data_IF_656089028454
#
_entry.id   IF_656089028454
#
_cell.length_a   1.000
_cell.length_b   1.000
_cell.length_c   1.000
_cell.angle_alpha   90.00
_cell.angle_beta   90.00
_cell.angle_gamma   90.00
#
_symmetry.space_group_name_H-M   'P 1'
#
loop_
_entity.id
_entity.type
_entity.pdbx_description
1 polymer ?
#
# COMPACT_ATOMS: atom_id res chain seq x y z
N UNK A 1 -5.18 -5.68 -26.13
CA UNK A 1 -5.69 -5.20 -24.66
C UNK A 1 -6.00 -3.67 -25.14
N UNK A 2 -7.22 -3.38 -24.18
CA UNK A 2 -7.06 -1.99 -24.17
C UNK A 2 -6.61 -1.55 -23.18
N UNK A 3 -6.77 0.34 -23.15
CA UNK A 3 -6.13 0.78 -21.85
C UNK A 3 -6.95 0.01 -20.34
N UNK A 4 -8.08 0.35 -20.44
CA UNK A 4 -8.50 -0.23 -18.97
C UNK A 4 -8.54 -1.39 -18.83
N UNK A 5 -8.54 -2.87 -19.32
CA UNK A 5 -7.44 -3.64 -19.19
C UNK A 5 -5.84 -3.97 -18.36
N UNK A 6 -5.14 -2.90 -19.44
CA UNK A 6 -4.21 -2.82 -18.91
C UNK A 6 -3.71 -2.07 -18.07
N UNK A 7 -4.28 -0.55 -17.73
CA UNK A 7 -4.59 -0.40 -16.38
C UNK A 7 -4.95 -1.16 -14.65
N UNK A 8 -6.21 -1.87 -15.03
CA UNK A 8 -6.33 -2.97 -14.10
C UNK A 8 -4.90 -3.32 -13.95
N UNK A 9 -4.81 -4.36 -14.74
CA UNK A 9 -3.33 -5.36 -14.79
C UNK A 9 -2.13 -4.89 -13.82
N UNK A 10 -1.97 -3.42 -14.40
CA UNK A 10 -1.16 -2.32 -13.33
C UNK A 10 -1.14 -2.37 -11.96
N UNK A 11 -2.55 -2.24 -11.80
CA UNK A 11 -2.70 -1.72 -10.23
C UNK A 11 -2.83 -3.55 -9.61
N UNK A 12 -3.13 -4.69 -10.44
CA UNK A 12 -3.24 -5.76 -9.46
C UNK A 12 -1.49 -6.37 -9.67
N UNK A 13 -0.94 -5.86 -10.41
CA UNK A 13 0.45 -6.21 -10.53
C UNK A 13 1.18 -5.85 -9.52
N UNK A 14 0.78 -4.10 -9.27
CA UNK A 14 1.19 -3.42 -8.27
C UNK A 14 1.31 -3.96 -6.73
N UNK A 15 -0.01 -4.07 -6.31
CA UNK A 15 -0.34 -5.00 -5.03
C UNK A 15 -0.06 -6.38 -5.25
N UNK A 16 -0.04 -7.05 -5.99
CA UNK A 16 0.55 -8.78 -5.99
C UNK A 16 2.11 -8.79 -5.68
N UNK A 17 2.76 -8.17 -6.58
CA UNK A 17 3.80 -8.29 -6.95
C UNK A 17 5.33 -7.54 -6.23
N UNK A 18 4.87 -5.97 -5.93
CA UNK A 18 5.94 -5.23 -4.74
C UNK A 18 5.17 -5.02 -3.54
N UNK A 19 3.84 -5.11 -3.21
CA UNK A 19 3.84 -5.24 -1.56
C UNK A 19 3.52 -6.88 -1.43
N UNK A 20 2.66 -7.12 -1.70
CA UNK A 20 2.22 -8.59 -1.34
C UNK A 20 3.97 -9.99 -0.98
N UNK A 21 4.12 -9.70 -2.55
CA UNK A 21 5.57 -10.74 -2.87
C UNK A 21 6.50 -10.15 -2.49
N UNK A 22 6.52 -8.27 -1.98
CA UNK A 22 7.47 -8.14 -1.76
C UNK A 22 8.71 -7.89 -2.70
N UNK A 23 8.21 -7.44 -4.00
CA UNK A 23 9.33 -7.80 -5.26
C UNK A 23 9.73 -6.31 -5.53
N UNK A 24 10.82 -5.75 -4.73
CA UNK A 24 11.07 -4.31 -5.24
C UNK A 24 11.62 -4.48 -6.59
N UNK A 25 12.16 -5.50 -7.44
CA UNK A 25 12.92 -5.25 -8.74
C UNK A 25 11.65 -4.98 -9.65
N UNK A 26 9.91 -5.32 -9.90
CA UNK A 26 9.15 -4.98 -10.38
C UNK A 26 9.08 -3.35 -10.54
N UNK A 27 9.39 -2.47 -9.19
CA UNK A 27 8.97 -1.49 -9.42
C UNK A 27 9.92 -0.31 -10.94
N UNK A 28 10.71 -1.10 -11.55
CA UNK A 28 11.22 0.00 -12.79
C UNK A 28 10.45 -0.13 -13.73
N UNK A 29 9.46 -1.50 -13.52
CA UNK A 29 8.85 -2.00 -14.64
C UNK A 29 7.14 -1.29 -14.93
N UNK A 30 6.65 -1.09 -13.51
CA UNK A 30 5.35 -0.76 -13.06
C UNK A 30 5.27 0.78 -13.01
N UNK A 31 6.10 1.75 -12.41
CA UNK A 31 6.36 2.52 -11.81
C UNK A 31 7.32 3.96 -12.64
N UNK A 32 6.42 4.95 -13.12
CA UNK A 32 7.22 6.08 -13.59
C UNK A 32 8.13 6.19 -13.34
N UNK A 33 9.65 7.10 -13.53
CA UNK A 33 10.78 7.10 -12.77
C UNK A 33 10.98 8.56 -11.79
N UNK A 34 9.47 9.14 -12.16
CA UNK A 34 9.08 10.28 -11.26
C UNK A 34 7.91 9.97 -10.49
N UNK A 35 7.79 8.82 -10.34
CA UNK A 35 6.28 8.53 -9.68
C UNK A 35 6.56 9.09 -8.60
N UNK A 36 5.19 9.51 -8.06
CA UNK A 36 4.93 10.31 -6.66
C UNK A 36 4.16 9.12 -5.87
N UNK A 37 4.16 9.27 -4.66
CA UNK A 37 3.09 8.49 -3.70
C UNK A 37 2.54 9.29 -2.12
N UNK A 38 1.83 9.02 -2.00
CA UNK A 38 1.12 9.25 -1.24
C UNK A 38 0.49 8.04 0.16
N UNK A 39 1.15 7.32 0.59
CA UNK A 39 1.06 6.14 1.40
C UNK A 39 -0.34 6.35 2.48
N UNK A 40 -0.57 5.06 3.02
CA UNK A 40 -2.23 4.98 3.42
C UNK A 40 -1.69 5.60 5.10
N UNK A 41 -0.69 5.69 5.16
CA UNK A 41 -0.36 5.98 6.73
C UNK A 41 0.37 7.62 6.53
N UNK A 42 0.60 8.30 5.64
CA UNK A 42 0.55 9.85 5.68
C UNK A 42 1.67 10.21 4.94
N UNK A 43 2.86 9.13 4.80
CA UNK A 43 4.16 9.85 4.22
C UNK A 43 4.06 9.99 2.57
N UNK A 44 4.78 10.73 2.27
CA UNK A 44 4.73 11.04 0.64
C UNK A 44 6.56 11.18 0.11
N UNK A 45 6.55 10.28 -0.66
CA UNK A 45 7.76 9.77 -1.33
C UNK A 45 7.55 10.02 -3.08
N UNK A 46 8.44 10.21 -3.49
CA UNK A 46 9.26 10.59 -4.96
C UNK A 46 10.20 9.96 -5.44
N UNK A 47 9.66 9.14 -6.37
CA UNK A 47 10.58 7.75 -7.17
C UNK A 47 11.10 7.11 -6.76
N UNK A 48 11.91 5.84 -7.53
CA UNK A 48 11.61 4.90 -6.89
C UNK A 48 12.09 4.23 -5.71
N UNK A 49 13.35 4.56 -5.45
CA UNK A 49 14.15 4.70 -4.22
C UNK A 49 13.80 5.12 -3.06
N UNK A 50 13.10 5.89 -3.09
CA UNK A 50 12.22 6.49 -1.51
C UNK A 50 10.47 5.22 -1.66
N UNK A 51 10.09 5.04 -2.81
CA UNK A 51 9.29 4.41 -2.16
C UNK A 51 9.75 3.03 -1.78
N UNK A 52 10.87 2.41 -2.58
CA UNK A 52 11.06 1.20 -2.13
C UNK A 52 11.58 1.12 -0.56
N UNK A 53 12.31 1.81 -0.43
CA UNK A 53 12.60 2.07 1.22
C UNK A 53 11.06 2.43 2.09
N UNK A 54 10.21 2.91 1.17
CA UNK A 54 8.74 2.60 2.16
C UNK A 54 8.40 1.18 2.16
N UNK A 55 8.13 0.63 2.09
CA UNK A 55 7.88 -0.74 0.90
C UNK A 55 8.63 -1.47 2.38
N UNK A 56 10.03 -1.34 2.42
CA UNK A 56 10.69 -2.48 3.10
C UNK A 56 10.10 -1.93 4.63
N UNK A 57 10.21 -0.28 4.97
CA UNK A 57 9.91 0.21 6.39
C UNK A 57 8.34 -0.76 6.56
N UNK A 58 7.25 -0.95 5.99
CA UNK A 58 6.12 -1.36 6.25
C UNK A 58 6.25 -2.59 6.49
N UNK A 59 6.69 -3.40 5.56
CA UNK A 59 7.43 -4.93 5.10
C UNK A 59 8.08 -5.03 6.72
N UNK A 60 8.85 -4.39 7.10
CA UNK A 60 9.84 -4.89 8.74
C UNK A 60 8.88 -4.33 9.45
N UNK A 61 7.81 -3.56 10.08
CA UNK A 61 7.21 -3.23 10.98
C UNK A 61 6.19 -4.13 11.02
N UNK A 62 5.60 -5.00 10.06
CA UNK A 62 4.23 -5.81 9.84
C UNK A 62 4.59 -6.73 9.04
N UNK A 63 4.96 -8.08 9.68
CA UNK A 63 5.47 -9.50 8.96
C UNK A 63 4.01 -9.72 8.35
N UNK A 64 4.57 -10.83 7.10
CA UNK A 64 3.50 -11.25 6.38
C UNK A 64 2.13 -9.94 6.14
N UNK A 65 2.71 -9.00 5.75
CA UNK A 65 1.96 -7.63 5.20
C UNK A 65 1.04 -7.76 3.78
N UNK A 66 0.38 -7.74 3.99
CA UNK A 66 -0.70 -7.57 2.47
C UNK A 66 -1.54 -6.40 2.45
N UNK A 67 -1.49 -6.33 0.59
CA UNK A 67 -2.62 -4.97 0.28
C UNK A 67 -3.94 -6.47 -0.71
N UNK A 68 -5.09 -6.27 0.10
CA UNK A 68 -6.21 -6.88 -0.60
C UNK A 68 -7.31 -5.87 -1.25
N UNK A 69 -6.96 -6.03 -2.64
CA UNK A 69 -8.17 -5.60 -3.31
C UNK A 69 -9.67 -5.55 -3.03
N UNK A 70 -10.31 -4.95 -2.10
CA UNK A 70 -11.63 -5.51 -2.28
C UNK A 70 -12.94 -4.79 -3.49
N UNK A 71 -12.41 -3.58 -4.28
CA UNK A 71 -13.14 -3.17 -5.22
C UNK A 71 -12.31 -2.34 -6.01
N UNK A 72 -12.55 -2.25 -7.47
CA UNK A 72 -11.59 -1.87 -8.38
C UNK A 72 -12.26 -1.16 -9.31
N UNK A 73 -12.05 -0.06 -9.69
CA UNK A 73 -12.92 1.09 -11.33
C UNK A 73 -11.70 1.30 -11.77
N UNK A 74 -11.95 1.50 -12.64
CA UNK A 74 -10.52 1.67 -13.77
C UNK A 74 -11.75 2.66 -14.90
N UNK A 75 -11.26 3.99 -15.38
CA UNK A 75 -11.73 4.28 -15.74
C UNK A 75 -10.58 5.72 -16.83
N UNK A 76 -10.22 5.80 -17.91
CA UNK A 76 -9.28 6.01 -18.86
C UNK A 76 -7.97 5.95 -17.92
N UNK A 77 -7.38 7.50 -17.19
CA UNK A 77 -5.96 7.02 -17.15
C UNK A 77 -6.20 7.30 -15.72
N UNK A 78 -7.56 7.01 -14.75
CA UNK A 78 -7.68 6.85 -13.53
C UNK A 78 -8.30 5.36 -13.00
N UNK A 79 -7.42 5.30 -11.26
CA UNK A 79 -8.05 4.05 -11.56
C UNK A 79 -8.79 4.39 -9.30
N UNK A 80 -9.33 3.55 -9.08
CA UNK A 80 -9.93 3.84 -7.82
C UNK A 80 -9.96 2.14 -7.13
N UNK A 81 -9.01 1.90 -6.04
CA UNK A 81 -9.34 0.79 -5.41
C UNK A 81 -9.59 0.69 -4.04
N UNK A 82 -10.91 0.21 -3.22
CA UNK A 82 -10.91 -0.13 -1.92
C UNK A 82 -10.28 -1.14 -1.56
N UNK A 83 -9.36 -0.62 -0.59
CA UNK A 83 -8.24 -1.65 -0.52
C UNK A 83 -8.69 -1.84 1.58
N UNK A 84 -8.38 -3.22 1.85
CA UNK A 84 -7.67 -3.70 3.05
C UNK A 84 -6.57 -3.72 3.26
N UNK A 85 -5.98 -3.40 3.59
CA UNK A 85 -4.48 -3.57 4.52
C UNK A 85 -3.93 -4.17 5.73
N UNK A 86 -2.68 -5.28 5.47
CA UNK A 86 -3.13 -5.98 6.96
C UNK A 86 -1.55 -6.50 7.21
N UNK A 87 -1.06 -7.17 8.59
CA UNK A 87 -0.03 -7.33 8.89
C UNK A 87 -0.13 -7.88 10.50
N UNK A 88 0.97 -8.43 10.57
CA UNK A 88 1.41 -8.97 12.09
C UNK A 88 2.11 -8.16 12.63
N UNK A 89 1.78 -7.39 14.11
CA UNK A 89 2.52 -6.77 14.31
C UNK A 89 4.18 -6.72 15.24
N UNK A 90 5.57 -6.64 14.34
CA UNK A 90 6.49 -7.17 14.30
C UNK A 90 7.70 -6.36 15.39
N UNK A 91 7.05 -5.12 14.47
CA UNK A 91 8.09 -3.89 15.42
C UNK A 91 7.64 -2.89 15.68
N UNK A 92 7.99 -1.79 16.59
CA UNK A 92 7.10 -0.85 16.95
C UNK A 92 6.78 0.15 15.52
N UNK A 93 5.34 0.26 15.40
CA UNK A 93 4.46 0.87 14.61
C UNK A 93 3.49 1.93 15.07
N UNK A 94 3.69 3.00 13.89
CA UNK A 94 2.60 4.58 14.71
C UNK A 94 2.90 4.52 16.68
N UNK A 95 4.04 4.40 16.43
CA UNK A 95 4.60 4.59 18.54
C UNK A 95 3.79 3.77 18.65
N UNK A 96 3.10 2.43 18.85
CA UNK A 96 2.60 1.38 19.36
C UNK A 96 4.04 0.25 19.66
N UNK A 97 4.63 -0.36 20.72
CA UNK A 97 5.25 -1.59 20.87
C UNK A 97 4.64 -2.48 19.86
N UNK A 98 5.27 -3.79 19.57
CA UNK A 98 4.96 -4.92 18.66
C UNK A 98 4.43 -5.86 19.88
N UNK A 99 3.12 -6.00 19.46
CA UNK A 99 2.00 -7.29 20.29
C UNK A 99 2.21 -8.37 19.18
N UNK A 100 2.72 -8.93 18.34
CA UNK A 100 2.91 -9.96 17.50
C UNK A 100 1.36 -10.45 17.45
N UNK A 101 0.19 -9.49 17.22
CA UNK A 101 -1.43 -9.46 16.57
C UNK A 101 -1.37 -9.18 15.29
N UNK A 102 -2.75 -9.91 15.18
CA UNK A 102 -2.72 -9.12 13.39
C UNK A 102 -2.92 -7.14 13.37
N UNK A 103 -2.77 -6.76 12.86
CA UNK A 103 -3.53 -5.92 12.62
C UNK A 103 -3.78 -5.14 11.20
N UNK A 104 -5.09 -4.51 10.65
CA UNK A 104 -5.79 -4.20 9.56
C UNK A 104 -6.37 -2.89 9.42
N UNK A 105 -6.63 -2.58 8.74
CA UNK A 105 -7.19 -0.84 8.07
C UNK A 105 -7.60 -0.88 6.79
N UNK A 106 -8.68 0.10 6.53
CA UNK A 106 -8.97 0.13 5.27
C UNK A 106 -8.47 1.32 4.74
N UNK A 107 -8.39 1.07 3.24
CA UNK A 107 -8.17 2.15 2.70
C UNK A 107 -8.36 2.94 1.20
N UNK A 108 -8.15 3.87 0.50
CA UNK A 108 -8.38 4.08 -0.66
C UNK A 108 -7.81 4.95 -1.34
N UNK A 109 -7.34 4.10 -2.51
CA UNK A 109 -5.87 4.34 -3.49
C UNK A 109 -6.58 4.97 -4.87
N UNK A 110 -5.94 6.27 -5.07
CA UNK A 110 -6.21 6.51 -6.33
C UNK A 110 -5.11 6.63 -7.30
N UNK A 111 -5.15 5.83 -8.38
CA UNK A 111 -4.35 5.69 -9.07
C UNK A 111 -3.99 6.34 -10.64
N UNK A 112 -2.93 7.45 -10.81
CA UNK A 112 -3.06 8.27 -12.33
C UNK A 112 -1.76 7.33 -12.89
N UNK A 113 -2.44 7.39 -14.47
CA UNK A 113 -1.28 6.81 -15.37
C UNK A 113 -0.75 7.48 -16.51
N UNK A 114 0.09 7.13 -16.73
CA UNK A 114 0.58 7.83 -18.08
C UNK A 114 1.87 7.19 -18.54
N UNK A 115 1.91 7.06 -20.15
CA UNK A 115 2.56 6.31 -20.83
C UNK A 115 2.55 4.81 -20.17
N UNK A 116 1.38 4.11 -20.20
CA UNK A 116 1.24 2.85 -19.90
C UNK A 116 2.04 2.59 -18.20
N UNK A 117 1.87 3.31 -17.40
CA UNK A 117 2.60 2.88 -16.53
C UNK A 117 1.87 3.93 -15.03
N UNK A 118 1.97 3.38 -13.72
CA UNK A 118 1.49 4.56 -13.15
C UNK A 118 2.48 5.29 -12.89
N UNK A 119 1.96 6.64 -12.66
CA UNK A 119 2.55 7.64 -12.34
C UNK A 119 2.22 8.68 -11.34
N UNK A 120 1.05 8.18 -10.65
CA UNK A 120 0.81 8.81 -9.04
C UNK A 120 0.04 8.44 -8.20
N UNK A 121 0.47 7.90 -7.03
CA UNK A 121 -0.78 6.83 -6.39
C UNK A 121 -1.11 7.98 -5.42
N UNK A 122 -2.13 8.13 -4.81
CA UNK A 122 -2.53 8.68 -3.73
C UNK A 122 -3.17 7.77 -2.81
N UNK A 123 -3.13 7.36 -1.33
CA UNK A 123 -4.04 6.66 -0.69
C UNK A 123 -4.12 7.14 0.33
N UNK A 124 -5.55 6.77 0.77
CA UNK A 124 -6.25 7.42 2.56
C UNK A 124 -6.35 6.46 3.24
N UNK A 125 -6.09 6.20 4.29
CA UNK A 125 -6.26 5.16 5.58
C UNK A 125 -7.04 5.63 6.03
N UNK A 126 -7.87 4.39 6.91
CA UNK A 126 -8.35 4.87 8.35
C UNK A 126 -7.58 4.21 9.30
N UNK A 127 -6.99 5.76 9.96
CA UNK A 127 -6.18 5.42 11.01
C UNK A 127 -6.61 5.81 12.17
N UNK A 128 -7.77 6.65 12.14
CA UNK A 128 -8.33 6.36 13.46
C UNK A 128 -8.74 5.27 13.61
N UNK A 129 -9.31 4.31 12.74
CA UNK A 129 -9.63 2.67 13.23
C UNK A 129 -8.41 1.63 13.38
N UNK A 130 -7.38 2.13 12.77
CA UNK A 130 -6.47 1.61 13.06
C UNK A 130 -5.54 1.80 14.04
N UNK A 131 -5.54 2.82 14.84
CA UNK A 131 -4.98 3.40 16.42
C UNK A 131 -5.92 2.99 17.15
N UNK A 132 -7.22 2.35 17.40
CA UNK A 132 -8.19 1.88 18.10
C UNK A 132 -8.17 0.40 18.67
N UNK A 133 -7.43 -0.10 16.86
CA UNK A 133 -6.99 -1.45 16.86
C UNK A 133 -5.58 -1.85 17.47
N UNK A 134 -4.73 -1.12 17.22
CA UNK A 134 -3.40 -0.70 18.45
C UNK A 134 -4.21 -1.19 19.90
N UNK A 135 -4.43 0.15 20.24
CA UNK A 135 -4.38 0.06 21.52
C UNK A 135 -5.30 -0.56 22.15
N UNK A 136 -6.17 -2.02 21.62
CA UNK A 136 -6.94 -2.87 21.63
C UNK A 136 -6.00 -3.69 21.89
N UNK A 137 -5.32 -4.16 20.85
CA UNK A 137 -3.97 -4.93 20.80
C UNK A 137 -3.22 -5.37 22.29
N UNK A 138 -2.93 -3.20 22.28
CA UNK A 138 -1.85 -3.42 23.74
C UNK A 138 -2.52 -3.74 24.99
N UNK A 139 -3.39 -3.26 25.06
CA UNK A 139 -4.37 -3.32 25.82
C UNK A 139 -4.28 -5.08 26.52
N UNK A 140 -4.55 -5.70 25.35
CA UNK A 140 -4.86 -7.06 25.51
C UNK A 140 -3.43 -7.86 25.89
N UNK A 141 -2.34 -7.67 26.08
CA UNK A 141 -0.87 -7.81 26.33
C UNK A 141 -0.56 -7.30 27.83
N UNK A 142 -1.55 -6.68 28.53
CA UNK A 142 -0.94 -6.03 29.99
C UNK A 142 -1.30 -6.99 30.81
#
# INVERSE_FOLDING_TARGET
MNENERSTRLVESFYADIWNRHDKSAIPTLLCADFTFRGSLGPSKVGHDEFAGYVDFVHDALGDYRCDIQDLVVDENKAFAKMLFSGIHRKTFLGYEPTSLRVAWAGAALFTFKEAMISDLWVLGDLQGLHQLLQRNRDSKL
#
